data_IF_946182825495
#
_entry.id   IF_946182825495
#
_cell.length_a   1.000
_cell.length_b   1.000
_cell.length_c   1.000
_cell.angle_alpha   90.00
_cell.angle_beta   90.00
_cell.angle_gamma   90.00
#
_symmetry.space_group_name_H-M   'P 1'
#
loop_
_entity.id
_entity.type
_entity.pdbx_description
1 polymer ?
#
# COMPACT_ATOMS: atom_id res chain seq x y z
N UNK A 1 7.65 10.66 5.89
CA UNK A 1 6.54 9.66 6.15
C UNK A 1 5.52 9.52 5.15
N UNK A 2 4.62 10.37 5.27
CA UNK A 2 3.51 10.80 4.65
C UNK A 2 3.43 10.22 3.49
N UNK A 3 4.40 11.19 2.78
CA UNK A 3 4.31 11.59 0.95
C UNK A 3 4.72 10.21 0.87
N UNK A 4 5.99 9.62 1.68
CA UNK A 4 6.67 7.97 0.84
C UNK A 4 5.49 7.06 1.10
N UNK A 5 4.84 7.34 1.92
CA UNK A 5 3.65 5.72 2.24
C UNK A 5 2.45 6.36 0.83
N UNK A 6 2.35 7.90 0.98
CA UNK A 6 1.38 7.30 -0.45
C UNK A 6 2.31 7.20 -1.31
N UNK A 7 3.74 7.50 -1.81
CA UNK A 7 4.43 7.17 -3.03
C UNK A 7 4.01 5.45 -2.86
N UNK A 8 4.40 4.98 -2.13
CA UNK A 8 4.38 3.38 -1.78
C UNK A 8 3.44 2.71 -2.02
N UNK A 9 2.39 3.46 -1.76
CA UNK A 9 0.78 2.91 -1.88
C UNK A 9 0.66 3.30 -3.39
N UNK A 10 0.56 4.11 -4.01
CA UNK A 10 0.53 4.35 -5.74
C UNK A 10 0.95 3.08 -6.77
N UNK A 11 2.65 2.78 -6.19
CA UNK A 11 3.92 2.06 -7.15
C UNK A 11 2.81 1.09 -6.43
N UNK A 12 2.55 0.58 -5.40
CA UNK A 12 2.17 -0.70 -5.00
C UNK A 12 0.98 -1.44 -5.76
N UNK A 13 -0.43 -0.68 -5.89
CA UNK A 13 -1.43 -0.77 -6.83
C UNK A 13 -0.91 -0.50 -8.32
N UNK A 14 -0.12 0.24 -8.68
CA UNK A 14 0.18 -0.37 -10.47
C UNK A 14 1.05 -1.28 -10.55
N UNK A 15 1.95 -1.87 -9.90
CA UNK A 15 3.02 -3.31 -9.95
C UNK A 15 1.88 -4.28 -9.60
N UNK A 16 0.64 -4.36 -8.59
CA UNK A 16 -0.02 -5.44 -8.44
C UNK A 16 -1.08 -5.18 -9.49
N UNK A 17 -2.18 -4.16 -10.03
CA UNK A 17 -2.50 -4.74 -11.16
C UNK A 17 -2.20 -4.67 -12.18
N UNK A 18 -1.05 -4.41 -12.87
CA UNK A 18 -0.24 -4.93 -14.18
C UNK A 18 0.23 -5.83 -13.59
N UNK A 19 0.49 -7.23 -12.93
CA UNK A 19 0.68 -8.31 -12.60
C UNK A 19 -0.73 -9.02 -12.88
N UNK A 20 -1.85 -8.72 -12.02
CA UNK A 20 -3.15 -9.09 -12.26
C UNK A 20 -3.28 -8.94 -14.21
N UNK A 21 -3.62 -7.84 -14.66
CA UNK A 21 -3.78 -8.02 -15.89
C UNK A 21 -3.04 -8.65 -16.99
N UNK A 22 -1.60 -8.93 -16.73
CA UNK A 22 -1.15 -9.77 -17.42
C UNK A 22 -1.53 -11.21 -17.39
N UNK A 23 -1.75 -11.50 -16.09
CA UNK A 23 -2.25 -12.94 -15.71
C UNK A 23 -3.24 -13.36 -16.39
N UNK A 24 -4.57 -12.22 -15.75
CA UNK A 24 -5.62 -12.72 -16.76
C UNK A 24 -5.96 -12.51 -18.17
N UNK A 25 -4.90 -12.05 -18.62
CA UNK A 25 -4.93 -11.74 -20.25
C UNK A 25 -3.80 -12.65 -20.55
N UNK A 26 -3.46 -13.65 -20.06
CA UNK A 26 -2.74 -14.63 -20.55
C UNK A 26 -1.22 -13.51 -21.54
N UNK A 27 -0.98 -12.69 -21.27
CA UNK A 27 0.17 -11.77 -21.70
C UNK A 27 1.80 -12.21 -21.23
N UNK A 28 2.41 -12.35 -22.85
CA UNK A 28 4.09 -12.69 -21.93
C UNK A 28 4.71 -12.56 -20.82
N UNK A 29 5.16 -12.76 -20.42
CA UNK A 29 6.01 -12.30 -19.36
C UNK A 29 5.01 -12.29 -17.62
N UNK A 30 4.00 -12.71 -18.19
CA UNK A 30 3.19 -13.28 -16.76
C UNK A 30 3.32 -13.85 -15.50
N UNK A 31 4.64 -14.87 -15.49
CA UNK A 31 6.08 -15.60 -14.61
C UNK A 31 6.14 -14.27 -14.12
N UNK A 32 7.07 -13.72 -14.67
CA UNK A 32 7.62 -12.45 -14.17
C UNK A 32 7.31 -11.49 -13.59
N UNK A 33 6.22 -10.94 -14.46
CA UNK A 33 5.37 -10.24 -13.32
C UNK A 33 4.48 -10.13 -12.14
N UNK A 34 4.58 -11.22 -12.03
CA UNK A 34 3.34 -11.84 -10.64
C UNK A 34 4.31 -11.77 -9.44
N UNK A 35 6.25 -11.83 -9.07
CA UNK A 35 6.76 -11.00 -8.37
C UNK A 35 6.99 -9.70 -8.47
N UNK A 36 6.80 -8.99 -9.27
CA UNK A 36 6.77 -7.51 -9.42
C UNK A 36 5.12 -7.05 -8.75
N UNK A 37 4.09 -7.53 -8.68
CA UNK A 37 2.87 -7.95 -8.26
C UNK A 37 3.04 -8.03 -6.52
N UNK A 38 3.83 -8.97 -6.14
CA UNK A 38 3.97 -9.31 -4.71
C UNK A 38 4.53 -8.32 -4.32
N UNK A 39 6.18 -7.97 -4.93
CA UNK A 39 6.53 -6.80 -4.48
C UNK A 39 5.56 -5.58 -4.06
N UNK A 40 4.34 -5.20 -5.34
CA UNK A 40 3.55 -4.26 -4.79
C UNK A 40 2.59 -4.67 -3.96
N UNK A 41 2.17 -5.76 -3.34
CA UNK A 41 1.18 -6.11 -2.31
C UNK A 41 2.00 -5.97 -0.62
N UNK A 42 3.33 -6.00 -0.88
CA UNK A 42 4.03 -5.55 0.08
C UNK A 42 3.97 -3.73 0.28
N UNK A 43 4.44 -3.14 -0.59
CA UNK A 43 4.43 -1.33 -0.96
C UNK A 43 2.82 -1.28 -0.08
N UNK A 44 1.90 -2.12 -0.39
CA UNK A 44 0.20 -1.54 -0.25
C UNK A 44 0.14 -1.91 0.92
N UNK A 45 0.45 -2.93 1.68
CA UNK A 45 0.57 -3.43 3.22
C UNK A 45 0.81 -2.74 3.80
N UNK A 46 2.21 -2.22 3.63
CA UNK A 46 2.96 -1.16 4.14
C UNK A 46 2.82 0.24 4.30
N UNK A 47 2.21 0.45 3.47
CA UNK A 47 1.87 1.93 3.10
C UNK A 47 0.60 2.06 4.34
N UNK A 48 -0.23 1.20 4.05
CA UNK A 48 -1.84 1.16 4.75
C UNK A 48 -1.79 0.75 5.99
N UNK A 49 -0.83 -0.28 6.89
CA UNK A 49 -0.14 -0.11 8.15
C UNK A 49 -0.02 1.17 8.85
N UNK A 50 0.86 2.22 7.87
CA UNK A 50 1.32 3.51 8.45
C UNK A 50 0.07 4.24 8.76
N UNK A 51 -0.83 4.24 7.63
CA UNK A 51 -1.60 5.31 7.51
C UNK A 51 -2.50 4.50 8.92
N UNK A 52 -2.83 3.52 9.14
CA UNK A 52 -3.89 2.59 10.02
C UNK A 52 -3.36 3.43 11.50
N UNK A 53 -1.62 2.97 11.66
CA UNK A 53 -0.76 3.36 12.84
C UNK A 53 -1.04 4.77 12.99
N UNK A 54 -0.64 5.59 12.01
CA UNK A 54 -0.58 7.01 12.11
C UNK A 54 -2.63 7.72 12.64
N UNK A 55 -3.38 7.23 11.65
CA UNK A 55 -4.28 7.04 12.29
C UNK A 55 -5.14 7.21 13.80
N UNK A 56 -4.58 5.69 14.84
CA UNK A 56 -4.67 5.18 15.90
C UNK A 56 -3.83 6.47 16.62
N UNK A 57 -2.84 6.51 16.31
CA UNK A 57 -1.79 7.69 17.57
C UNK A 57 -2.42 9.01 17.53
N UNK A 58 -3.37 9.46 16.04
CA UNK A 58 -3.82 10.36 16.00
C UNK A 58 -5.20 10.81 16.75
N UNK A 59 -5.98 9.63 17.04
CA UNK A 59 -7.18 9.15 18.27
C UNK A 59 -6.63 9.44 19.41
N UNK A 60 -5.71 8.43 19.63
CA UNK A 60 -5.05 8.80 21.24
C UNK A 60 -4.54 9.78 21.76
N UNK A 61 -3.97 10.33 21.07
CA UNK A 61 -3.82 11.60 21.44
C UNK A 61 -5.01 13.00 21.76
N UNK A 62 -5.86 12.82 20.89
CA UNK A 62 -7.24 13.78 20.74
C UNK A 62 -8.09 12.97 22.06
N UNK A 63 -7.83 11.72 23.03
CA UNK A 63 -8.62 11.57 23.55
C UNK A 63 -8.05 12.17 25.10
N UNK A 64 -6.47 11.87 24.81
CA UNK A 64 -5.92 13.00 26.08
C UNK A 64 -5.78 14.50 26.01
N UNK A 65 -6.56 14.94 25.38
CA UNK A 65 -6.69 16.50 25.48
C UNK A 65 -7.41 17.10 26.40
N UNK A 66 -7.03 17.80 27.11
CA UNK A 66 -7.64 18.02 28.99
C UNK A 66 -8.96 18.40 27.94
N UNK A 67 -10.37 18.00 28.68
CA UNK A 67 -11.65 18.53 28.44
C UNK A 67 -11.54 19.73 28.82
N UNK A 68 -11.52 21.13 28.43
CA UNK A 68 -11.60 22.16 28.51
C UNK A 68 -13.34 22.11 28.92
#
# INVERSE_FOLDING_TARGET
MKKIAWIALVAGILLATAAYITEINDLPGAVELRTFGFIGYILIISAVAWFLLRRLYEWDKKTDAPRA
#
